data_IF_911211914876
#
_entry.id   IF_911211914876
#
_cell.length_a   1.000
_cell.length_b   1.000
_cell.length_c   1.000
_cell.angle_alpha   90.00
_cell.angle_beta   90.00
_cell.angle_gamma   90.00
#
_symmetry.space_group_name_H-M   'P 1'
#
loop_
_entity.id
_entity.type
_entity.pdbx_description
1 polymer ?
#
# COMPACT_ATOMS: atom_id res chain seq x y z
N UNK A 1 5.40 -12.07 -19.62
CA UNK A 1 6.59 -12.46 -18.85
C UNK A 1 5.85 -13.72 -17.73
N UNK A 2 6.90 -15.31 -18.01
CA UNK A 2 7.07 -15.78 -16.79
C UNK A 2 7.08 -15.47 -15.57
N UNK A 3 6.15 -15.30 -14.60
CA UNK A 3 6.88 -15.06 -12.86
C UNK A 3 7.99 -16.08 -12.77
N UNK A 4 8.92 -15.70 -11.91
CA UNK A 4 9.86 -16.08 -11.47
C UNK A 4 9.79 -16.08 -9.70
N UNK A 5 9.87 -17.41 -8.82
CA UNK A 5 9.71 -17.35 -7.48
C UNK A 5 10.78 -17.76 -7.23
N UNK A 6 11.42 -16.93 -5.93
CA UNK A 6 12.43 -17.80 -5.32
C UNK A 6 11.96 -18.35 -3.78
N UNK A 7 12.10 -19.75 -2.97
CA UNK A 7 11.84 -20.06 -2.51
C UNK A 7 12.98 -19.12 -0.85
N UNK A 8 12.88 -19.49 0.46
CA UNK A 8 13.59 -18.98 1.72
C UNK A 8 14.98 -19.20 1.36
N UNK A 9 15.51 -19.41 0.99
CA UNK A 9 17.03 -20.06 0.62
C UNK A 9 17.28 -19.72 -0.78
N UNK A 10 16.83 -19.11 -1.71
CA UNK A 10 16.88 -18.53 -3.14
C UNK A 10 17.22 -19.15 -3.80
N UNK A 11 16.40 -20.28 -3.62
CA UNK A 11 16.54 -21.05 -4.95
C UNK A 11 15.34 -20.84 -5.73
N UNK A 12 15.32 -20.51 -7.34
CA UNK A 12 15.10 -20.34 -8.17
C UNK A 12 14.03 -21.36 -8.49
N UNK A 13 12.66 -21.37 -8.12
CA UNK A 13 11.68 -22.60 -8.85
C UNK A 13 10.98 -22.01 -9.72
N UNK A 14 11.11 -23.41 -10.65
CA UNK A 14 10.36 -23.84 -11.64
C UNK A 14 8.71 -23.26 -11.87
N UNK A 15 7.93 -23.28 -12.29
CA UNK A 15 5.86 -23.32 -12.80
C UNK A 15 5.62 -24.81 -11.92
N UNK A 16 6.46 -25.86 -12.67
CA UNK A 16 5.77 -27.32 -11.78
C UNK A 16 6.82 -27.72 -10.36
N UNK A 17 7.66 -26.76 -9.56
CA UNK A 17 8.40 -27.28 -8.91
C UNK A 17 7.19 -26.48 -7.50
N UNK A 18 7.15 -28.30 -6.54
CA UNK A 18 6.33 -27.86 -5.48
C UNK A 18 7.03 -27.08 -4.23
N UNK A 19 6.41 -26.05 -3.41
CA UNK A 19 7.27 -25.74 -2.44
C UNK A 19 7.04 -26.55 -1.21
N UNK A 20 7.53 -26.25 0.00
CA UNK A 20 7.95 -27.14 1.36
C UNK A 20 6.43 -26.32 1.89
N UNK A 21 5.60 -27.03 2.81
CA UNK A 21 4.81 -27.10 3.68
C UNK A 21 5.24 -25.46 4.66
N UNK A 22 4.53 -24.69 4.18
CA UNK A 22 4.51 -23.36 4.71
C UNK A 22 6.06 -22.26 4.52
N UNK A 23 6.41 -23.03 3.36
CA UNK A 23 7.44 -21.87 2.56
C UNK A 23 6.38 -20.49 2.11
N UNK A 24 7.29 -19.47 2.39
CA UNK A 24 6.88 -17.89 1.32
C UNK A 24 7.56 -17.77 0.07
N UNK A 25 7.16 -17.93 -1.32
CA UNK A 25 7.93 -18.03 -2.36
C UNK A 25 7.93 -16.72 -2.41
N UNK A 26 8.61 -15.86 -3.08
CA UNK A 26 8.95 -14.47 -3.12
C UNK A 26 8.77 -14.24 -4.90
N UNK A 27 7.82 -13.73 -5.50
CA UNK A 27 7.85 -13.29 -6.52
C UNK A 27 8.63 -12.39 -7.24
N UNK A 28 9.53 -12.67 -8.27
CA UNK A 28 10.23 -11.25 -8.92
C UNK A 28 9.76 -10.62 -9.64
N UNK A 29 9.66 -9.21 -9.06
CA UNK A 29 9.03 -8.17 -10.44
C UNK A 29 8.43 -7.56 -8.77
N UNK A 30 7.80 -6.11 -9.67
CA UNK A 30 6.53 -5.33 -8.85
C UNK A 30 5.92 -6.00 -7.91
N UNK A 31 6.04 -5.32 -6.60
CA UNK A 31 4.44 -5.81 -6.03
C UNK A 31 3.31 -5.29 -5.63
N UNK A 32 3.19 -4.15 -6.93
CA UNK A 32 1.70 -3.59 -6.85
C UNK A 32 0.57 -4.57 -7.26
N UNK A 33 -0.27 -4.19 -6.54
CA UNK A 33 -1.67 -4.93 -6.82
C UNK A 33 -1.80 -5.19 -8.25
N UNK A 34 -1.97 -4.77 -9.56
CA UNK A 34 -1.72 -4.91 -10.59
C UNK A 34 -0.85 -6.49 -10.96
N UNK A 35 -0.10 -6.56 -10.38
CA UNK A 35 1.41 -7.60 -10.68
C UNK A 35 1.13 -8.92 -9.16
N UNK A 36 0.02 -8.41 -8.82
CA UNK A 36 -0.74 -9.55 -7.81
C UNK A 36 -0.38 -9.73 -6.15
N UNK A 37 0.50 -8.13 -5.99
CA UNK A 37 0.92 -7.52 -4.90
C UNK A 37 -0.33 -7.69 -3.56
N UNK A 38 -0.06 -7.87 -2.25
CA UNK A 38 -1.38 -7.54 -1.62
C UNK A 38 -0.98 -6.88 -0.64
N UNK A 39 -2.18 -6.32 0.37
CA UNK A 39 -1.77 -5.57 1.75
C UNK A 39 -1.70 -6.78 2.83
N UNK A 40 -0.17 -6.57 3.54
CA UNK A 40 -0.29 -7.00 4.72
C UNK A 40 -0.60 -7.29 5.78
N UNK A 41 -1.51 -6.03 6.15
CA UNK A 41 -2.14 -5.80 7.18
C UNK A 41 -2.86 -4.35 6.85
N UNK A 42 -4.39 -4.24 7.59
CA UNK A 42 -4.89 -2.64 8.01
C UNK A 42 -4.73 -2.44 9.23
N UNK A 43 -4.87 -1.07 9.74
CA UNK A 43 -4.99 -0.89 11.07
C UNK A 43 -5.44 0.48 11.03
N UNK A 44 -6.04 0.90 12.14
CA UNK A 44 -6.09 2.63 12.31
C UNK A 44 -4.91 2.77 13.03
N UNK A 45 -4.53 4.06 13.01
CA UNK A 45 -3.37 4.81 13.42
C UNK A 45 -2.38 4.27 12.71
N UNK A 46 -1.50 5.20 12.46
CA UNK A 46 0.02 5.86 11.96
C UNK A 46 0.74 5.69 13.17
N UNK A 47 2.33 5.78 13.23
CA UNK A 47 2.65 6.34 14.37
C UNK A 47 3.28 7.42 13.84
N UNK A 48 3.32 8.39 15.11
CA UNK A 48 3.58 9.80 14.98
C UNK A 48 4.50 10.23 14.00
N UNK A 49 5.79 9.85 13.56
CA UNK A 49 6.49 10.15 12.58
C UNK A 49 6.07 10.17 11.43
N UNK A 50 5.04 8.61 10.80
CA UNK A 50 4.30 8.48 9.66
C UNK A 50 2.99 9.55 9.73
N UNK A 51 2.41 9.80 10.68
CA UNK A 51 1.57 10.69 10.68
C UNK A 51 1.70 11.84 10.27
N UNK A 52 2.44 12.30 11.33
CA UNK A 52 3.53 14.07 10.50
C UNK A 52 3.87 13.92 9.22
N UNK A 53 4.18 12.62 8.60
CA UNK A 53 4.87 13.21 7.75
C UNK A 53 3.96 13.29 6.42
N UNK A 54 2.57 12.45 6.38
CA UNK A 54 1.67 12.04 6.05
C UNK A 54 1.19 13.25 5.73
N UNK A 55 0.80 13.87 6.56
CA UNK A 55 0.17 15.17 6.84
C UNK A 55 0.80 16.55 6.11
N UNK A 56 2.05 16.51 6.53
CA UNK A 56 2.65 17.21 5.55
C UNK A 56 3.04 17.72 4.62
N UNK A 57 3.08 15.96 3.92
CA UNK A 57 3.26 15.91 2.43
C UNK A 57 1.50 16.41 2.03
N UNK A 58 0.22 16.10 2.37
CA UNK A 58 -0.87 16.63 1.85
C UNK A 58 -0.54 17.97 1.77
N UNK A 59 -0.93 18.29 2.86
CA UNK A 59 -0.81 20.06 2.88
C UNK A 59 0.29 20.80 1.65
N UNK A 60 1.41 20.27 1.89
CA UNK A 60 2.85 20.54 0.59
C UNK A 60 2.13 20.53 -0.58
N UNK A 61 1.12 19.43 -0.89
CA UNK A 61 0.45 19.51 -2.57
C UNK A 61 -1.23 20.13 -2.57
N UNK A 62 -1.09 20.88 -1.29
CA UNK A 62 -2.62 21.44 -1.09
C UNK A 62 -3.49 20.56 -1.25
N UNK A 63 -3.74 19.19 -0.81
CA UNK A 63 -4.84 18.22 -0.97
C UNK A 63 -5.18 18.22 0.78
N UNK A 64 -6.58 18.77 1.05
CA UNK A 64 -7.23 18.39 2.61
C UNK A 64 -7.69 16.93 2.86
N UNK A 65 -7.58 16.26 1.68
CA UNK A 65 -7.65 14.48 1.51
C UNK A 65 -6.45 13.93 0.93
N UNK A 66 -5.60 12.79 1.51
CA UNK A 66 -4.99 12.29 0.07
C UNK A 66 -4.30 10.61 0.71
N UNK A 67 -4.55 9.69 -0.19
CA UNK A 67 -3.55 8.56 0.38
C UNK A 67 -2.19 9.05 0.39
N UNK A 68 -1.11 8.88 1.26
CA UNK A 68 -0.02 8.87 0.91
C UNK A 68 1.15 7.59 1.16
N UNK A 69 1.79 7.39 0.60
CA UNK A 69 2.52 6.05 0.68
C UNK A 69 3.75 6.20 0.65
N UNK A 70 4.14 5.53 1.64
CA UNK A 70 6.02 5.82 2.30
C UNK A 70 7.12 4.51 2.22
N UNK A 71 7.95 4.87 1.61
CA UNK A 71 8.78 3.92 2.33
C UNK A 71 9.50 4.15 3.95
N UNK A 72 9.93 3.14 4.75
CA UNK A 72 10.53 3.12 5.59
C UNK A 72 11.80 2.32 5.37
N UNK A 73 12.76 3.66 5.14
CA UNK A 73 13.92 3.02 5.17
C UNK A 73 15.38 2.43 6.05
N UNK A 74 14.35 1.99 7.34
CA UNK A 74 15.02 1.91 8.31
C UNK A 74 15.93 2.53 8.57
N UNK A 75 17.18 2.77 8.10
CA UNK A 75 18.48 3.69 9.01
C UNK A 75 18.40 5.41 8.49
N UNK A 76 17.84 5.32 7.55
CA UNK A 76 17.66 6.74 6.89
C UNK A 76 16.31 7.30 6.93
N UNK A 77 15.16 6.47 8.24
CA UNK A 77 13.66 6.82 7.74
C UNK A 77 12.62 6.61 7.19
N UNK A 78 12.05 7.61 7.09
CA UNK A 78 10.41 7.78 6.34
C UNK A 78 10.96 8.39 4.99
N UNK A 79 10.34 8.18 3.66
CA UNK A 79 10.64 8.60 2.83
C UNK A 79 9.13 8.32 1.99
N UNK A 80 8.52 10.02 1.53
CA UNK A 80 7.04 10.08 0.42
C UNK A 80 7.44 9.38 -0.39
N UNK A 81 6.72 8.42 -1.14
CA UNK A 81 7.21 7.95 -2.87
C UNK A 81 5.89 8.85 -3.43
N UNK A 82 4.53 8.89 -3.08
CA UNK A 82 3.43 9.18 -3.83
C UNK A 82 2.23 9.83 -2.89
N UNK A 83 2.05 11.22 -3.40
CA UNK A 83 0.62 11.84 -2.44
C UNK A 83 -0.63 11.59 -3.65
N UNK A 84 -1.47 11.17 -2.95
CA UNK A 84 -2.79 10.74 -4.54
C UNK A 84 -4.13 11.01 -3.58
N UNK A 85 -4.95 12.09 -4.82
CA UNK A 85 -5.89 12.87 -4.36
C UNK A 85 -7.40 11.30 -4.44
N UNK A 86 -7.13 10.96 -4.72
CA UNK A 86 -7.86 9.00 -5.05
C UNK A 86 -7.44 8.06 -4.89
N UNK A 87 -7.00 8.10 -2.72
CA UNK A 87 -7.27 7.04 -2.71
C UNK A 87 -7.66 5.55 -3.04
N UNK A 88 -6.60 4.48 -3.25
CA UNK A 88 -7.35 3.34 -3.48
C UNK A 88 -8.21 2.54 -2.47
N UNK A 89 -10.08 2.50 -3.36
CA UNK A 89 -11.09 2.07 -2.55
C UNK A 89 -10.91 0.22 -2.59
N UNK A 90 -10.29 -0.17 -3.42
CA UNK A 90 -10.25 -1.44 -3.29
C UNK A 90 -9.73 -1.94 -2.57
N UNK A 91 -8.60 -1.83 -1.59
CA UNK A 91 -8.13 -2.31 -0.52
C UNK A 91 -8.66 -1.53 0.50
N UNK A 92 -9.74 -0.99 0.72
CA UNK A 92 -10.80 -0.78 1.44
C UNK A 92 -11.67 -1.94 1.67
N UNK A 93 -12.21 -2.10 0.14
CA UNK A 93 -13.27 -2.82 -0.14
C UNK A 93 -12.87 -4.20 0.76
N UNK A 94 -11.91 -4.99 -0.08
CA UNK A 94 -11.11 -6.27 0.38
C UNK A 94 -11.22 -5.96 2.02
N UNK A 95 -11.19 -5.01 2.56
CA UNK A 95 -10.90 -5.30 4.13
C UNK A 95 -12.14 -4.55 4.94
N UNK A 96 -13.55 -4.57 4.12
CA UNK A 96 -14.50 -4.13 5.29
C UNK A 96 -14.82 -2.53 5.72
N UNK A 97 -13.69 -1.88 4.58
CA UNK A 97 -14.01 -0.56 5.45
C UNK A 97 -14.84 -0.11 4.65
N UNK A 98 -16.19 -0.11 4.80
CA UNK A 98 -17.05 1.24 4.58
C UNK A 98 -17.16 2.46 4.58
N UNK A 99 -16.99 2.11 6.66
CA UNK A 99 -16.68 3.59 6.84
C UNK A 99 -16.12 4.51 6.28
N UNK A 100 -14.41 4.05 6.02
CA UNK A 100 -13.77 4.71 5.70
C UNK A 100 -13.78 5.30 3.91
N UNK A 101 -14.63 4.43 3.33
CA UNK A 101 -14.92 4.67 2.36
C UNK A 101 -16.01 5.79 2.04
N UNK A 102 -17.02 5.37 2.57
CA UNK A 102 -17.95 6.71 2.90
C UNK A 102 -17.25 7.95 3.39
N UNK A 103 -16.48 8.60 4.24
CA UNK A 103 -15.65 9.00 4.73
C UNK A 103 -15.01 10.00 3.55
N UNK A 104 -14.60 9.46 2.49
CA UNK A 104 -13.53 9.82 1.77
C UNK A 104 -14.63 10.19 0.80
N UNK A 105 -15.66 9.48 0.21
CA UNK A 105 -16.66 10.26 -0.82
C UNK A 105 -17.01 11.35 -0.40
N UNK A 106 -17.80 11.79 0.60
CA UNK A 106 -18.12 12.28 1.63
C UNK A 106 -17.45 13.93 2.02
N UNK A 107 -16.32 13.65 1.86
CA UNK A 107 -15.05 14.70 1.71
C UNK A 107 -14.85 15.21 0.34
N UNK A 108 -14.86 13.90 -0.30
CA UNK A 108 -14.66 14.74 -1.96
C UNK A 108 -15.79 15.16 -2.38
N UNK A 109 -16.88 14.66 -2.51
CA UNK A 109 -17.88 15.74 -2.56
C UNK A 109 -18.30 16.92 -2.14
N UNK A 110 -18.15 17.12 -1.21
CA UNK A 110 -17.78 18.36 0.13
C UNK A 110 -17.03 19.37 -0.85
N UNK A 111 -15.84 18.74 -1.03
CA UNK A 111 -14.74 19.88 -1.67
C UNK A 111 -14.94 20.29 -3.17
N UNK A 112 -15.61 18.67 -3.87
CA UNK A 112 -16.11 19.33 -5.20
C UNK A 112 -17.28 20.84 -5.29
N UNK A 113 -18.13 20.57 -4.21
CA UNK A 113 -19.71 21.20 -4.34
C UNK A 113 -18.95 22.81 -3.70
N UNK A 114 -17.55 23.37 -3.56
CA UNK A 114 -17.09 24.55 -2.99
C UNK A 114 -16.80 25.31 -3.85
#
# INVERSE_FOLDING_TARGET
MKARGRDPHGHLLAAEDVARAGDAIVLEGPANRAAGGGANALRDGASEAMSRLALDAATAVGLSLAAVDLFDLVEQGLAVIEVNSNPMIATLEDAGRWDLIEKIWRANFEAAFR
#
